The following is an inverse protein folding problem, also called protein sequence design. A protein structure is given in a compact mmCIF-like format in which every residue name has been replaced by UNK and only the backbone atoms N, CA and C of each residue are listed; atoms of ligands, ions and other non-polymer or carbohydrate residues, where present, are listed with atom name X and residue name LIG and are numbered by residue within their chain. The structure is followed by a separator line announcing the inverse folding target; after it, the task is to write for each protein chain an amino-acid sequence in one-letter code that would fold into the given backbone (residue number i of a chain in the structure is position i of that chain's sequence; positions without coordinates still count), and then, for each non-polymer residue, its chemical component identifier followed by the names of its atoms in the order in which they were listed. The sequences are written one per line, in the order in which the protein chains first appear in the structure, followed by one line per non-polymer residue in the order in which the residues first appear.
data_IF_108344457292
#
_entry.id   IF_108344457292
#
_cell.length_a   1.000
_cell.length_b   1.000
_cell.length_c   1.000
_cell.angle_alpha   90.00
_cell.angle_beta   90.00
_cell.angle_gamma   90.00
#
_symmetry.space_group_name_H-M   'P 1'
#
loop_
_entity.id
_entity.type
_entity.pdbx_description
1 polymer ?
#
# COMPACT_ATOMS: atom_id res chain seq x y z
N UNK A 1 -19.90 -1.46 -7.32
CA UNK A 1 -18.84 -0.57 -8.45
C UNK A 1 -17.74 -1.04 -7.32
N UNK A 2 -16.57 -0.18 -8.84
CA UNK A 2 -14.79 -0.52 -8.06
C UNK A 2 -14.36 1.27 -7.69
N UNK A 3 -13.88 1.41 -6.72
CA UNK A 3 -13.40 2.79 -6.85
C UNK A 3 -11.95 2.76 -6.28
N UNK A 4 -11.55 3.75 -7.06
CA UNK A 4 -10.02 3.65 -6.84
C UNK A 4 -9.44 5.13 -6.29
N UNK A 5 -9.12 5.24 -5.28
CA UNK A 5 -8.69 6.39 -4.45
C UNK A 5 -7.50 7.06 -5.08
N UNK A 6 -8.16 8.08 -5.70
CA UNK A 6 -6.89 9.25 -6.42
C UNK A 6 -6.81 10.47 -5.41
N UNK A 7 -5.70 10.90 -5.04
CA UNK A 7 -5.27 11.46 -4.25
C UNK A 7 -4.62 13.39 -4.99
N UNK A 8 -5.04 13.16 -6.60
CA UNK A 8 -4.56 14.25 -7.30
C UNK A 8 -3.21 14.81 -6.96
N UNK A 9 -2.14 13.25 -6.59
CA UNK A 9 -0.31 14.19 -7.01
C UNK A 9 0.12 13.31 -8.10
N UNK A 10 1.08 13.78 -8.51
CA UNK A 10 1.12 13.67 -10.05
C UNK A 10 2.36 12.18 -9.89
N UNK A 11 2.93 12.51 -8.84
CA UNK A 11 4.26 11.36 -8.51
C UNK A 11 3.22 10.18 -8.23
N UNK A 12 1.86 9.95 -7.92
CA UNK A 12 0.87 8.59 -7.75
C UNK A 12 0.11 8.37 -8.23
N UNK A 13 -0.33 9.44 -9.43
CA UNK A 13 -1.29 9.41 -10.52
C UNK A 13 -0.56 7.86 -11.45
N UNK A 14 0.19 8.11 -12.06
CA UNK A 14 0.72 7.23 -12.91
C UNK A 14 -0.02 5.81 -12.15
N UNK A 15 0.76 5.35 -11.28
CA UNK A 15 0.37 3.89 -10.42
C UNK A 15 -1.12 4.04 -10.31
N UNK A 16 -1.92 4.97 -10.40
CA UNK A 16 -3.26 5.27 -10.34
C UNK A 16 -3.91 4.36 -11.64
N UNK A 17 -3.21 5.17 -12.35
CA UNK A 17 -3.68 4.86 -14.13
C UNK A 17 -3.67 3.26 -14.39
N UNK A 18 -1.92 2.96 -13.95
CA UNK A 18 -2.55 1.68 -14.13
C UNK A 18 -3.51 0.38 -13.48
N UNK A 19 -3.76 1.43 -12.32
CA UNK A 19 -4.83 0.48 -11.42
C UNK A 19 -6.06 0.52 -12.24
N UNK A 20 -6.36 1.66 -12.69
CA UNK A 20 -7.63 1.88 -13.65
C UNK A 20 -7.53 1.04 -15.34
N UNK A 21 -6.39 1.03 -15.62
CA UNK A 21 -6.29 0.50 -16.87
C UNK A 21 -6.30 -1.23 -16.69
N UNK A 22 -5.90 -1.81 -15.66
CA UNK A 22 -6.16 -3.06 -15.27
C UNK A 22 -7.35 -3.22 -14.36
N UNK A 23 -8.21 -2.73 -14.10
CA UNK A 23 -9.07 -3.13 -13.47
C UNK A 23 -10.66 -2.93 -14.46
N UNK A 24 -11.77 -3.61 -14.92
CA UNK A 24 -12.81 -2.97 -15.72
C UNK A 24 -13.63 -2.26 -15.05
N UNK A 25 -14.28 -1.41 -15.44
CA UNK A 25 -15.62 -0.93 -14.76
C UNK A 25 -15.33 -0.43 -13.06
N UNK A 26 -14.14 0.21 -13.20
CA UNK A 26 -13.95 0.88 -11.89
C UNK A 26 -14.18 2.51 -12.77
N UNK A 27 -14.18 3.60 -11.25
CA UNK A 27 -13.76 4.92 -11.56
C UNK A 27 -13.21 5.45 -10.34
N UNK A 28 -12.24 6.34 -10.75
CA UNK A 28 -11.40 6.79 -9.96
C UNK A 28 -11.90 7.97 -9.68
N UNK A 29 -11.98 8.03 -8.04
CA UNK A 29 -12.65 9.21 -6.89
C UNK A 29 -11.94 9.59 -6.25
N UNK A 30 -12.40 11.05 -5.67
CA UNK A 30 -11.05 11.08 -4.26
C UNK A 30 -11.37 10.12 -3.18
N UNK A 31 -10.88 10.16 -1.87
CA UNK A 31 -11.25 9.81 -0.57
C UNK A 31 -12.29 10.06 0.09
N UNK A 32 -12.79 11.53 -0.01
CA UNK A 32 -14.08 12.05 0.21
C UNK A 32 -15.46 11.49 -0.30
N UNK A 33 -14.95 11.65 -1.69
CA UNK A 33 -15.98 10.73 -2.97
C UNK A 33 -16.49 9.65 -2.03
N UNK A 34 -15.53 9.01 -2.38
CA UNK A 34 -15.65 7.06 -1.75
C UNK A 34 -16.19 7.07 -0.69
N UNK A 35 -16.19 7.57 0.34
CA UNK A 35 -16.77 7.37 1.55
C UNK A 35 -18.01 7.41 1.25
N UNK A 36 -18.59 8.51 0.60
CA UNK A 36 -19.98 8.85 0.84
C UNK A 36 -21.05 8.00 -0.62
N UNK A 37 -19.97 6.88 -1.69
CA UNK A 37 -20.98 6.18 -1.78
C UNK A 37 -21.15 5.05 -1.55
N UNK A 38 -22.76 4.60 -1.78
CA UNK A 38 -22.98 3.30 -1.22
C UNK A 38 -23.09 2.42 -2.10
N UNK A 39 -23.20 2.50 -3.25
CA UNK A 39 -22.62 1.17 -4.24
C UNK A 39 -21.23 0.89 -4.26
N UNK A 40 -20.60 1.06 -3.50
CA UNK A 40 -19.33 0.77 -3.47
C UNK A 40 -18.90 -0.89 -2.75
N UNK A 41 -18.33 -1.49 -3.92
CA UNK A 41 -18.05 -2.75 -3.29
C UNK A 41 -16.96 -3.44 -3.19
N UNK A 42 -16.30 -2.64 -3.57
CA UNK A 42 -14.44 -2.82 -3.36
C UNK A 42 -13.95 -1.31 -3.97
N UNK A 43 -12.77 -1.44 -3.01
CA UNK A 43 -11.93 -0.13 -2.94
C UNK A 43 -10.70 -0.54 -3.28
N UNK A 44 -9.87 0.13 -3.98
CA UNK A 44 -8.42 0.43 -4.59
C UNK A 44 -8.03 1.57 -3.79
N UNK A 45 -6.50 1.44 -3.06
CA UNK A 45 -5.82 2.49 -1.88
C UNK A 45 -4.55 2.37 -2.49
N UNK A 46 -3.70 3.62 -2.66
CA UNK A 46 -2.51 4.00 -2.44
C UNK A 46 -2.24 4.48 -1.70
N UNK A 47 -0.96 3.97 -0.77
CA UNK A 47 -0.91 4.42 0.62
C UNK A 47 -1.48 4.98 1.64
N UNK A 48 -1.22 5.25 2.76
CA UNK A 48 -2.46 5.84 3.66
C UNK A 48 -2.33 7.05 4.18
N UNK A 49 -1.81 7.94 2.98
CA UNK A 49 -1.92 9.52 3.53
C UNK A 49 -2.40 10.18 2.60
N UNK A 50 -2.64 11.65 3.09
CA UNK A 50 -3.72 12.29 2.01
C UNK A 50 -5.25 11.76 2.09
N UNK A 51 -5.81 11.13 3.40
CA UNK A 51 -7.41 11.24 2.96
C UNK A 51 -7.51 9.34 2.56
N UNK A 52 -6.61 8.78 2.01
CA UNK A 52 -6.76 7.34 1.97
C UNK A 52 -6.84 6.64 3.05
N UNK A 53 -6.23 7.23 4.19
CA UNK A 53 -6.54 6.36 5.28
C UNK A 53 -7.93 6.83 5.92
N UNK A 54 -9.06 7.42 5.40
CA UNK A 54 -10.16 7.41 5.59
C UNK A 54 -11.22 6.52 4.78
N UNK A 55 -10.58 6.17 3.70
CA UNK A 55 -10.87 5.22 2.73
C UNK A 55 -10.93 3.49 3.55
N UNK A 56 -9.65 3.73 4.00
CA UNK A 56 -8.98 2.45 4.66
C UNK A 56 -9.97 2.00 5.77
N UNK A 57 -10.19 2.82 6.99
CA UNK A 57 -11.05 3.10 8.28
C UNK A 57 -12.50 2.80 7.45
N UNK A 58 -12.80 3.42 6.78
CA UNK A 58 -14.97 3.81 6.44
C UNK A 58 -14.63 1.95 5.52
N UNK A 59 -13.72 1.82 4.79
CA UNK A 59 -13.69 0.13 3.69
C UNK A 59 -14.00 -1.23 5.29
N UNK A 60 -13.04 -1.01 6.18
CA UNK A 60 -13.22 -1.71 6.96
C UNK A 60 -14.06 -1.68 8.04
N UNK A 61 -14.75 -0.78 8.60
CA UNK A 61 -15.80 -0.68 9.13
C UNK A 61 -17.85 -1.00 8.53
N UNK A 62 -17.41 -0.94 7.15
CA UNK A 62 -18.29 -1.35 6.45
C UNK A 62 -18.30 -2.81 5.76
N UNK A 63 -17.29 -3.07 6.02
CA UNK A 63 -17.12 -4.68 5.34
C UNK A 63 -16.97 -4.50 3.91
N UNK A 64 -16.33 -3.79 3.21
CA UNK A 64 -15.98 -3.45 1.87
C UNK A 64 -14.65 -4.27 1.54
N UNK A 65 -14.17 -4.68 0.65
CA UNK A 65 -13.38 -5.54 0.68
C UNK A 65 -12.51 -3.93 -0.15
N UNK A 66 -11.69 -3.96 -0.10
CA UNK A 66 -10.28 -3.35 -0.26
C UNK A 66 -8.75 -3.78 -1.10
N UNK A 67 -8.19 -3.38 -1.33
CA UNK A 67 -6.58 -3.59 -2.13
C UNK A 67 -5.71 -2.76 -1.38
N UNK A 68 -5.04 -2.88 -1.15
CA UNK A 68 -3.85 -1.96 -0.58
C UNK A 68 -2.56 -1.64 -1.41
N UNK A 69 -2.31 -0.64 -2.12
CA UNK A 69 -1.14 -0.70 -2.59
C UNK A 69 -0.31 0.51 -2.32
N UNK A 70 1.22 0.13 -2.31
CA UNK A 70 2.44 0.75 -1.80
C UNK A 70 3.36 0.25 -2.22
N UNK A 71 4.52 1.12 -2.04
CA UNK A 71 5.62 0.91 -2.57
C UNK A 71 6.37 0.22 -2.36
N UNK A 72 7.30 -0.65 -2.84
CA UNK A 72 7.74 -1.73 -2.20
C UNK A 72 8.84 -1.93 -1.89
N UNK A 73 9.69 -3.17 -0.85
CA UNK A 73 10.33 -2.85 0.06
C UNK A 73 11.69 -2.75 -0.55
N UNK A 74 12.12 -2.99 -2.22
CA UNK A 74 12.90 -2.84 -2.69
C UNK A 74 13.21 -2.83 -4.39
N UNK A 75 13.67 -2.60 -5.22
CA UNK A 75 13.63 -2.60 -6.60
C UNK A 75 12.68 -0.96 -6.95
N UNK A 76 12.76 0.14 -5.65
CA UNK A 76 12.18 1.08 -6.59
C UNK A 76 13.72 2.47 -7.09
N UNK A 77 12.64 2.51 -8.14
CA UNK A 77 13.69 3.83 -8.39
C UNK A 77 12.37 4.95 -8.20
N UNK A 78 13.01 6.52 -8.62
CA UNK A 78 11.85 7.47 -8.43
C UNK A 78 11.34 7.37 -10.10
N UNK A 79 11.51 6.82 -10.90
CA UNK A 79 11.01 6.20 -12.36
C UNK A 79 10.22 5.49 -12.69
N UNK A 80 11.04 4.47 -12.06
CA UNK A 80 10.60 3.20 -12.84
C UNK A 80 10.69 1.91 -11.41
N UNK A 81 9.33 1.76 -10.67
CA UNK A 81 9.11 0.96 -9.85
C UNK A 81 8.54 -0.06 -10.47
N UNK A 82 9.61 -1.21 -10.08
CA UNK A 82 9.59 -2.52 -11.06
C UNK A 82 8.43 -3.64 -10.28
N UNK A 83 8.16 -3.01 -9.06
CA UNK A 83 7.39 -4.15 -8.10
C UNK A 83 5.99 -3.05 -7.41
N UNK A 84 4.87 -3.19 -6.96
CA UNK A 84 4.40 -2.67 -6.35
C UNK A 84 4.07 -3.48 -4.99
N UNK A 85 3.80 -3.36 -3.83
CA UNK A 85 3.09 -4.10 -2.74
C UNK A 85 1.53 -4.36 -2.80
N UNK A 86 0.62 -5.49 -3.34
CA UNK A 86 -0.61 -5.08 -2.78
C UNK A 86 -1.02 -5.90 -1.89
N UNK A 87 -2.16 -5.72 -1.17
CA UNK A 87 -2.30 -6.72 -0.33
C UNK A 87 -3.60 -6.33 -0.08
N UNK A 88 -4.39 -7.35 0.19
CA UNK A 88 -6.38 -7.33 0.03
C UNK A 88 -6.51 -7.29 1.80
N UNK A 89 -7.22 -6.34 1.79
CA UNK A 89 -7.76 -6.08 3.48
C UNK A 89 -7.39 -5.74 4.38
N UNK A 90 -6.00 -5.47 3.90
CA UNK A 90 -4.90 -4.95 5.20
C UNK A 90 -3.90 -4.05 4.00
N UNK A 91 -3.18 -3.53 5.58
CA UNK A 91 -1.93 -2.69 4.83
C UNK A 91 -0.53 -3.59 5.09
N UNK A 92 -0.29 -4.38 5.55
CA UNK A 92 0.34 -5.57 6.42
C UNK A 92 0.72 -6.54 6.14
N UNK A 93 1.35 -7.74 4.71
CA UNK A 93 1.33 -8.49 4.75
C UNK A 93 1.10 -9.54 5.98
N UNK A 94 0.46 -10.27 5.68
CA UNK A 94 0.20 -11.64 6.25
C UNK A 94 1.49 -12.30 6.66
N UNK A 95 2.53 -12.08 7.77
CA UNK A 95 3.77 -13.32 7.60
C UNK A 95 3.75 -14.10 7.59
N UNK A 96 2.16 -15.16 8.21
CA UNK A 96 2.00 -16.43 8.30
C UNK A 96 1.88 -17.41 7.41
N UNK A 97 1.05 -16.41 5.96
CA UNK A 97 1.34 -17.16 4.67
C UNK A 97 2.22 -17.68 4.24
N UNK A 98 3.09 -18.92 3.88
CA UNK A 98 4.16 -19.26 3.16
C UNK A 98 3.60 -19.11 1.78
N UNK A 99 4.51 -18.20 1.20
CA UNK A 99 4.72 -18.37 -0.43
C UNK A 99 6.07 -18.38 -0.90
N UNK A 100 6.05 -18.72 -2.45
CA UNK A 100 6.79 -18.95 -2.96
C UNK A 100 7.90 -18.07 -2.88
N UNK A 101 9.79 -18.34 -2.91
CA UNK A 101 10.37 -17.30 -2.84
C UNK A 101 10.90 -17.00 -3.82
N UNK A 102 10.04 -17.86 -5.79
CA UNK A 102 11.11 -17.50 -6.76
C UNK A 102 11.27 -16.62 -6.95
N UNK A 103 10.42 -15.18 -7.00
CA UNK A 103 10.18 -14.05 -7.58
C UNK A 103 11.07 -13.27 -6.70
N UNK A 104 11.60 -13.39 -5.48
CA UNK A 104 12.81 -13.05 -4.53
C UNK A 104 13.65 -13.66 -5.38
N UNK A 105 14.41 -14.81 -5.84
CA UNK A 105 15.74 -15.54 -5.93
C UNK A 105 15.81 -14.79 -7.86
N UNK A 106 14.85 -14.76 -8.37
CA UNK A 106 14.87 -14.33 -9.81
C UNK A 106 14.81 -12.93 -9.92
N UNK A 107 14.61 -12.15 -8.83
CA UNK A 107 14.42 -10.30 -9.22
C UNK A 107 15.42 -9.88 -8.24
N UNK A 108 16.47 -10.48 -7.43
CA UNK A 108 17.58 -9.99 -6.33
C UNK A 108 18.67 -10.30 -6.73
N UNK A 109 19.67 -9.69 -6.85
CA UNK A 109 21.14 -10.12 -8.05
C UNK A 109 21.51 -10.18 -6.47
N UNK A 110 21.22 -10.15 -5.42
CA UNK A 110 22.37 -9.78 -4.44
C UNK A 110 22.29 -11.16 -3.37
N UNK A 111 23.10 -11.43 -2.81
CA UNK A 111 23.09 -12.70 -1.76
C UNK A 111 22.98 -12.07 -0.78
N UNK A 112 21.68 -12.64 0.21
CA UNK A 112 21.55 -11.94 1.83
C UNK A 112 22.58 -12.50 2.50
N UNK A 113 22.77 -11.83 2.83
CA UNK A 113 24.52 -11.97 4.19
C UNK A 113 23.53 -12.68 5.32
N UNK A 114 24.31 -13.54 6.41
CA UNK A 114 23.52 -13.57 7.00
C UNK A 114 23.96 -12.96 8.15
N UNK A 115 22.82 -13.42 8.90
CA UNK A 115 22.96 -11.74 10.59
C UNK A 115 24.33 -12.11 11.35
N UNK A 116 24.51 -10.65 11.31
CA UNK A 116 25.86 -10.44 12.08
C UNK A 116 25.23 -10.53 13.81
N UNK A 117 25.53 -11.79 14.04
CA UNK A 117 25.73 -11.80 16.20
C UNK A 117 26.09 -10.94 16.63
N UNK A 118 27.29 -10.19 16.19
CA UNK A 118 28.57 -9.57 16.92
C UNK A 118 28.33 -7.71 16.89
N UNK A 119 27.11 -7.51 16.37
CA UNK A 119 26.45 -5.86 16.53
C UNK A 119 26.58 -5.51 18.10
N UNK A 120 26.90 -4.46 17.81
CA UNK A 120 27.45 -3.56 19.04
C UNK A 120 26.20 -2.14 18.97
N UNK A 121 25.60 -2.02 17.92
CA UNK A 121 24.82 -0.86 18.21
C UNK A 121 23.25 -1.14 17.79
N UNK A 122 22.68 -0.30 18.64
CA UNK A 122 20.73 -0.44 18.83
C UNK A 122 20.55 0.52 17.66
N UNK A 123 19.98 0.32 16.97
CA UNK A 123 19.47 1.38 16.11
C UNK A 123 17.71 1.61 16.21
N UNK A 124 17.21 2.30 17.10
CA UNK A 124 16.03 2.59 16.86
C UNK A 124 15.29 3.20 15.95
N UNK A 125 13.89 2.67 15.12
CA UNK A 125 14.00 3.29 13.92
C UNK A 125 12.90 3.77 14.52
N UNK A 126 12.23 5.31 14.79
CA UNK A 126 10.92 5.40 15.17
C UNK A 126 9.51 5.48 13.79
N UNK A 127 8.42 5.20 14.28
CA UNK A 127 7.71 5.48 13.38
C UNK A 127 7.52 6.47 12.61
N UNK A 128 7.22 6.99 10.92
CA UNK A 128 7.20 8.23 10.28
C UNK A 128 5.69 8.97 10.47
N UNK A 129 5.70 10.02 10.85
CA UNK A 129 4.97 10.90 11.14
C UNK A 129 3.29 10.29 10.21
N UNK A 130 3.48 10.19 8.75
CA UNK A 130 2.34 8.89 8.36
C UNK A 130 1.15 8.28 9.41
N UNK A 131 2.67 7.53 9.47
CA UNK A 131 2.22 6.31 10.63
C UNK A 131 1.96 6.86 11.81
N UNK A 132 2.36 7.55 12.66
CA UNK A 132 1.84 8.39 13.83
C UNK A 132 0.31 8.69 13.52
N UNK A 133 0.01 9.66 12.60
CA UNK A 133 -0.97 9.73 12.35
C UNK A 133 -2.42 8.80 11.96
N UNK A 134 -2.01 7.43 11.57
CA UNK A 134 -2.92 6.61 11.07
C UNK A 134 -3.18 5.80 12.04
N UNK A 135 -2.25 6.47 13.31
CA UNK A 135 -2.13 5.52 14.48
C UNK A 135 -3.14 6.15 15.33
N UNK A 136 -3.04 7.26 15.15
CA UNK A 136 -4.12 8.24 16.53
C UNK A 136 -2.54 9.47 17.47
N UNK A 137 -1.71 8.41 17.15
CA UNK A 137 -0.57 8.83 17.68
C UNK A 137 -0.13 10.41 17.65
N UNK A 138 -0.17 11.17 18.30
CA UNK A 138 -0.48 12.39 18.44
C UNK A 138 1.26 12.87 19.81
N UNK A 139 2.11 13.99 19.31
CA UNK A 139 3.46 14.03 19.58
C UNK A 139 2.63 14.94 21.55
#
# INVERSE_FOLDING_TARGET
MIYVSSTNRKLTEKYIDWAVAGLPDCKKLSPLEIIKKQDCTKAVLLGLLRGTHLVYRWAEKNNIDFFYIDRPYWGETRNHPYFMKIVKNNFLKNWQEERPDDRFKKSFPWPIKPWKKDGKNIIVCPPSNAMKQFRGVHN
#
